data_IF_547663931340
#
_entry.id   IF_547663931340
#
_cell.length_a   1.000
_cell.length_b   1.000
_cell.length_c   1.000
_cell.angle_alpha   90.00
_cell.angle_beta   90.00
_cell.angle_gamma   90.00
#
_symmetry.space_group_name_H-M   'P 1'
#
loop_
_entity.id
_entity.type
_entity.pdbx_description
1 polymer ?
#
# COMPACT_ATOMS: atom_id res chain seq x y z
N UNK A 1 22.31 -22.90 -9.92
CA UNK A 1 21.53 -21.72 -9.63
C UNK A 1 22.64 -20.42 -10.67
N UNK A 2 22.26 -19.76 -11.59
CA UNK A 2 22.74 -18.74 -12.61
C UNK A 2 23.29 -17.96 -11.81
N UNK A 3 24.07 -17.07 -11.31
CA UNK A 3 25.18 -15.97 -10.30
C UNK A 3 24.07 -14.69 -10.85
N UNK A 4 23.44 -14.78 -11.97
CA UNK A 4 22.72 -13.50 -12.72
C UNK A 4 21.37 -13.52 -11.30
N UNK A 5 20.57 -14.86 -11.62
CA UNK A 5 19.48 -15.23 -11.12
C UNK A 5 19.78 -15.41 -9.30
N UNK A 6 20.92 -15.73 -8.85
CA UNK A 6 20.58 -15.66 -7.06
C UNK A 6 20.98 -14.30 -6.70
N UNK A 7 21.66 -13.51 -7.60
CA UNK A 7 21.58 -12.18 -7.27
C UNK A 7 20.06 -10.94 -7.54
N UNK A 8 19.69 -11.37 -8.10
CA UNK A 8 18.28 -10.94 -8.52
C UNK A 8 17.23 -11.39 -7.37
N UNK A 9 17.31 -12.62 -6.79
CA UNK A 9 16.60 -13.18 -5.88
C UNK A 9 16.51 -12.68 -4.11
N UNK A 10 18.12 -12.56 -3.94
CA UNK A 10 18.78 -11.31 -3.17
C UNK A 10 17.92 -10.45 -3.28
N UNK A 11 17.86 -9.90 -4.54
CA UNK A 11 17.34 -7.89 -4.33
C UNK A 11 15.75 -8.27 -3.96
N UNK A 12 15.14 -9.19 -4.46
CA UNK A 12 14.00 -9.58 -4.47
C UNK A 12 13.70 -9.74 -2.71
N UNK A 13 14.56 -10.50 -1.96
CA UNK A 13 14.47 -10.53 -0.78
C UNK A 13 14.86 -9.58 0.06
N UNK A 14 15.63 -8.43 -0.45
CA UNK A 14 15.35 -7.44 0.26
C UNK A 14 14.65 -6.30 0.69
N UNK A 15 14.33 -6.33 -0.98
CA UNK A 15 12.95 -5.77 -1.58
C UNK A 15 11.78 -6.40 0.05
N UNK A 16 11.41 -7.78 0.18
CA UNK A 16 10.01 -8.34 0.58
C UNK A 16 10.43 -8.27 1.68
N UNK A 17 11.39 -8.35 2.42
CA UNK A 17 11.78 -7.55 4.10
C UNK A 17 11.20 -6.22 4.08
N UNK A 18 12.48 -5.01 3.35
CA UNK A 18 11.42 -3.73 3.60
C UNK A 18 10.33 -3.52 3.40
N UNK A 19 9.69 -4.08 2.25
CA UNK A 19 7.88 -3.98 2.12
C UNK A 19 7.62 -4.25 3.18
N UNK A 20 7.66 -5.34 3.97
CA UNK A 20 6.80 -5.97 4.97
C UNK A 20 7.48 -5.25 6.58
N UNK A 21 8.74 -4.48 6.18
CA UNK A 21 8.84 -4.21 7.36
C UNK A 21 7.67 -2.75 7.55
N UNK A 22 7.82 -1.66 6.53
CA UNK A 22 7.19 -0.69 6.36
C UNK A 22 5.36 -0.54 6.02
N UNK A 23 4.71 -2.65 5.82
CA UNK A 23 3.46 -2.40 5.96
C UNK A 23 3.51 -2.57 7.64
N UNK A 24 4.16 -3.59 7.79
CA UNK A 24 4.19 -3.75 9.69
C UNK A 24 3.75 -2.34 10.31
N UNK A 25 4.91 -1.48 10.22
CA UNK A 25 4.66 -0.30 10.58
C UNK A 25 3.80 0.55 10.39
N UNK A 26 3.09 0.55 9.22
CA UNK A 26 2.10 1.40 8.90
C UNK A 26 0.53 0.79 9.44
N UNK A 27 1.18 -0.78 9.82
CA UNK A 27 -0.25 -1.20 10.32
C UNK A 27 -0.36 -0.95 11.75
N UNK A 28 0.96 -1.31 12.40
CA UNK A 28 0.82 -0.63 13.60
C UNK A 28 0.14 0.85 13.89
N UNK A 29 0.57 1.71 12.93
CA UNK A 29 0.32 3.06 12.97
C UNK A 29 -1.34 3.12 12.36
N UNK A 30 -1.77 2.57 11.78
CA UNK A 30 -3.47 2.34 11.19
C UNK A 30 -4.49 1.84 11.97
N UNK A 31 -3.68 1.70 13.77
CA UNK A 31 -5.01 2.09 14.72
C UNK A 31 -5.43 3.17 14.96
N UNK A 32 -4.87 3.99 14.17
CA UNK A 32 -5.60 4.94 14.05
C UNK A 32 -6.40 5.71 12.89
N UNK A 33 -5.48 5.36 11.67
CA UNK A 33 -6.42 5.12 10.86
C UNK A 33 -7.74 4.35 10.79
N UNK A 34 -7.80 3.26 11.25
CA UNK A 34 -9.12 2.33 11.77
C UNK A 34 -9.94 3.02 12.21
N UNK A 35 -9.42 3.73 13.77
CA UNK A 35 -10.52 4.48 14.32
C UNK A 35 -10.99 5.43 13.99
N UNK A 36 -10.22 6.22 12.43
CA UNK A 36 -10.78 7.26 11.62
C UNK A 36 -11.91 6.94 10.78
N UNK A 37 -11.75 5.69 9.94
CA UNK A 37 -12.99 4.80 9.45
C UNK A 37 -13.65 4.45 9.68
N UNK A 38 -13.94 4.22 11.49
CA UNK A 38 -14.31 3.71 11.85
C UNK A 38 -16.02 4.92 12.36
N UNK A 39 -15.50 6.44 12.53
CA UNK A 39 -15.45 7.37 13.19
C UNK A 39 -15.99 7.64 11.88
N UNK A 40 -15.85 8.12 10.33
CA UNK A 40 -16.51 8.41 9.23
C UNK A 40 -17.93 7.42 8.82
N UNK A 41 -17.60 6.15 9.57
CA UNK A 41 -18.41 5.21 9.29
C UNK A 41 -19.59 5.15 10.01
N UNK A 42 -19.60 5.63 11.95
CA UNK A 42 -20.16 5.98 12.88
C UNK A 42 -21.18 6.93 12.34
N UNK A 43 -20.14 8.27 11.92
CA UNK A 43 -20.87 9.20 11.26
C UNK A 43 -21.50 9.60 9.96
N UNK A 44 -21.45 8.16 9.20
CA UNK A 44 -21.74 8.59 8.05
C UNK A 44 -23.72 9.14 8.19
N UNK A 45 -24.00 8.55 9.70
CA UNK A 45 -25.55 9.10 9.63
C UNK A 45 -25.62 10.40 10.59
N UNK A 46 -24.43 11.16 10.90
CA UNK A 46 -24.70 12.31 11.13
C UNK A 46 -22.78 12.79 11.62
N UNK A 47 -22.59 13.39 10.09
CA UNK A 47 -20.94 14.08 10.14
C UNK A 47 -20.37 15.23 11.57
N UNK A 48 -19.98 14.89 12.36
CA UNK A 48 -19.57 15.98 13.55
C UNK A 48 -18.72 16.55 12.41
N UNK A 49 -18.42 18.23 13.37
CA UNK A 49 -17.37 19.18 12.38
C UNK A 49 -15.97 18.38 13.33
N UNK A 50 -15.54 17.69 12.76
CA UNK A 50 -14.34 16.91 12.93
C UNK A 50 -13.88 18.01 12.34
N UNK A 51 -12.58 18.67 13.59
CA UNK A 51 -11.71 19.37 13.36
C UNK A 51 -10.57 19.13 12.52
N UNK A 52 -10.03 19.14 10.68
CA UNK A 52 -9.09 18.64 10.18
C UNK A 52 -7.34 19.24 10.91
N UNK A 53 -7.83 20.00 11.87
CA UNK A 53 -6.76 19.92 12.48
C UNK A 53 -6.42 18.75 14.17
N UNK A 54 -7.22 18.23 14.18
CA UNK A 54 -6.94 17.14 15.05
C UNK A 54 -5.93 16.47 15.01
N UNK A 55 -5.22 16.41 16.33
CA UNK A 55 -3.72 15.87 16.19
C UNK A 55 -3.84 14.10 15.68
N UNK A 56 -5.20 13.39 15.95
CA UNK A 56 -5.16 12.30 15.54
C UNK A 56 -5.62 12.30 14.26
N UNK A 57 -6.30 12.85 13.58
CA UNK A 57 -6.51 13.05 12.05
C UNK A 57 -4.71 13.19 11.32
N UNK A 58 -3.89 14.01 11.96
CA UNK A 58 -2.53 14.63 11.53
C UNK A 58 -1.82 13.42 11.57
N UNK A 59 -1.76 12.87 13.01
CA UNK A 59 -1.01 11.74 13.02
C UNK A 59 -1.58 10.48 11.75
N UNK A 60 -2.84 10.61 11.96
CA UNK A 60 -2.86 8.76 10.83
C UNK A 60 -2.40 9.69 9.42
N UNK A 61 -2.72 10.97 9.01
CA UNK A 61 -2.37 11.04 7.97
C UNK A 61 -0.93 11.27 6.89
N UNK A 62 0.03 11.44 8.43
CA UNK A 62 1.25 11.76 8.31
C UNK A 62 2.22 10.46 7.96
N UNK A 63 1.33 9.34 9.04
CA UNK A 63 1.65 8.13 8.96
C UNK A 63 1.50 7.39 7.73
N UNK A 64 0.38 7.47 6.83
CA UNK A 64 -0.09 6.98 6.02
C UNK A 64 0.53 7.61 4.52
N UNK A 65 1.18 9.20 4.82
CA UNK A 65 1.75 9.73 3.44
C UNK A 65 3.18 8.97 3.60
N UNK A 66 4.12 9.15 5.12
CA UNK A 66 5.12 8.91 5.09
C UNK A 66 5.13 6.96 4.09
N UNK A 67 4.52 6.02 4.94
CA UNK A 67 4.32 4.84 4.29
C UNK A 67 4.02 4.92 2.78
N UNK A 68 3.10 5.29 1.96
CA UNK A 68 3.31 5.64 0.49
C UNK A 68 4.25 6.08 -0.09
N UNK A 69 5.30 7.57 0.63
CA UNK A 69 6.50 7.62 0.06
C UNK A 69 7.40 6.55 0.12
N UNK A 70 7.39 5.80 1.47
CA UNK A 70 8.54 4.57 1.37
C UNK A 70 8.37 3.13 0.65
N UNK A 71 7.24 2.89 0.42
CA UNK A 71 6.86 1.99 -0.39
C UNK A 71 6.68 2.69 -1.55
N UNK A 72 6.72 4.01 -2.32
CA UNK A 72 6.85 3.91 -3.70
C UNK A 72 8.58 4.21 -3.67
N UNK A 73 9.60 4.36 -2.96
CA UNK A 73 10.62 3.99 -3.13
C UNK A 73 11.27 2.91 -3.18
N UNK A 74 10.54 1.80 -2.50
CA UNK A 74 10.67 0.72 -2.63
C UNK A 74 10.49 0.07 -3.90
N UNK A 75 8.91 0.46 -4.34
CA UNK A 75 8.98 0.03 -5.85
C UNK A 75 9.41 0.95 -6.81
N UNK A 76 10.62 2.23 -6.89
CA UNK A 76 11.15 2.95 -7.87
C UNK A 76 12.53 1.71 -7.86
N UNK A 77 12.90 1.53 -6.74
CA UNK A 77 14.11 0.27 -6.24
C UNK A 77 13.86 -1.10 -6.85
N UNK A 78 12.87 -1.98 -6.73
CA UNK A 78 12.67 -2.69 -7.41
C UNK A 78 12.27 -2.96 -9.03
N UNK A 79 11.87 -1.87 -9.52
CA UNK A 79 11.42 -1.55 -10.86
C UNK A 79 13.03 -1.30 -11.79
N UNK A 80 13.92 -1.12 -10.79
CA UNK A 80 15.00 -0.76 -11.62
C UNK A 80 15.95 -2.13 -11.11
N UNK A 81 15.26 -3.27 -10.67
CA UNK A 81 15.94 -4.40 -10.70
C UNK A 81 16.27 -5.02 -12.09
N UNK A 82 16.89 -5.85 -12.68
CA UNK A 82 16.76 -6.52 -13.93
C UNK A 82 17.06 -8.04 -13.98
N UNK A 83 15.59 -8.27 -13.88
CA UNK A 83 14.96 -9.61 -13.75
C UNK A 83 15.60 -10.58 -14.91
N UNK A 84 16.01 -12.06 -14.76
CA UNK A 84 16.33 -12.76 -15.38
C UNK A 84 14.80 -13.13 -16.33
N UNK A 85 15.23 -13.62 -17.53
CA UNK A 85 14.41 -13.84 -18.42
C UNK A 85 13.34 -14.77 -17.73
N UNK A 86 13.27 -15.77 -17.28
CA UNK A 86 12.94 -17.02 -16.35
C UNK A 86 11.92 -16.12 -15.39
N UNK A 87 12.10 -14.73 -14.30
CA UNK A 87 11.26 -14.15 -13.84
C UNK A 87 10.76 -12.85 -14.17
N UNK A 88 11.06 -12.35 -15.73
CA UNK A 88 10.32 -10.95 -15.96
C UNK A 88 8.60 -11.10 -15.71
N UNK A 89 8.46 -12.36 -16.34
CA UNK A 89 6.51 -12.68 -15.33
C UNK A 89 6.38 -12.28 -14.45
N UNK A 90 7.53 -12.85 -13.59
CA UNK A 90 6.70 -12.74 -11.77
C UNK A 90 6.94 -11.16 -11.45
N UNK A 91 7.92 -10.62 -12.00
CA UNK A 91 8.52 -9.14 -11.38
C UNK A 91 7.41 -8.22 -12.08
N UNK A 92 6.78 -8.78 -13.35
CA UNK A 92 6.20 -7.68 -13.74
C UNK A 92 4.62 -7.60 -13.12
N UNK A 93 4.04 -8.49 -12.53
CA UNK A 93 3.03 -9.29 -11.96
C UNK A 93 3.30 -7.92 -10.68
N UNK A 94 4.10 -8.73 -9.77
CA UNK A 94 4.63 -7.92 -8.88
C UNK A 94 4.69 -6.38 -8.83
N UNK A 95 5.40 -5.54 -9.80
CA UNK A 95 4.99 -4.34 -9.76
C UNK A 95 3.59 -3.92 -9.86
N UNK A 96 3.43 -4.50 -10.64
CA UNK A 96 1.51 -4.43 -11.06
C UNK A 96 0.73 -4.21 -9.57
N UNK A 97 1.09 -5.48 -9.09
CA UNK A 97 -0.03 -5.37 -7.70
C UNK A 97 0.53 -4.01 -6.72
N UNK A 98 1.96 -4.18 -6.52
CA UNK A 98 2.48 -3.34 -5.57
C UNK A 98 2.00 -1.45 -6.06
N UNK A 99 1.59 -1.33 -7.36
CA UNK A 99 1.38 -0.27 -8.03
C UNK A 99 -0.01 -0.17 -7.60
N UNK A 100 -1.21 -1.08 -7.86
CA UNK A 100 -2.74 -0.85 -7.44
C UNK A 100 -2.70 -0.33 -5.92
N UNK A 101 -1.83 -1.66 -5.16
CA UNK A 101 -2.13 -1.49 -3.76
C UNK A 101 -1.58 0.09 -3.16
N UNK A 102 -0.63 0.45 -3.97
CA UNK A 102 0.06 2.06 -3.28
C UNK A 102 -1.05 2.51 -4.07
N UNK A 103 -1.73 3.16 -4.99
CA UNK A 103 -2.78 3.90 -5.71
C UNK A 103 -3.99 3.72 -4.64
N UNK A 104 -4.18 2.60 -4.43
CA UNK A 104 -5.54 2.27 -3.09
C UNK A 104 -5.05 2.62 -1.90
N UNK A 105 -3.96 2.92 -1.84
CA UNK A 105 -3.69 3.66 -0.31
C UNK A 105 -3.70 4.92 -0.77
N UNK A 106 -3.72 5.63 -1.60
CA UNK A 106 -3.37 7.59 -1.65
C UNK A 106 -4.95 7.74 -2.18
N UNK A 107 -5.61 6.96 -2.47
CA UNK A 107 -7.37 6.94 -2.89
C UNK A 107 -7.78 7.25 -1.13
N UNK A 108 -7.44 6.03 -0.26
CA UNK A 108 -8.21 6.20 0.69
C UNK A 108 -7.54 7.31 1.68
N UNK A 109 -6.51 7.79 1.66
CA UNK A 109 -6.27 8.87 2.06
C UNK A 109 -7.00 10.04 2.06
N UNK A 110 -7.48 10.34 0.98
CA UNK A 110 -8.22 11.27 0.38
C UNK A 110 -9.46 11.64 1.24
N UNK A 111 -9.46 10.84 1.77
CA UNK A 111 -11.42 10.85 2.55
C UNK A 111 -10.94 11.60 3.97
N UNK A 112 -9.41 11.77 4.12
CA UNK A 112 -8.84 12.88 5.26
C UNK A 112 -9.27 14.41 4.93
N UNK A 113 -8.51 14.74 3.36
CA UNK A 113 -9.01 15.68 2.94
C UNK A 113 -10.07 16.17 2.59
N UNK A 114 -10.91 15.71 1.90
CA UNK A 114 -12.57 16.22 1.59
C UNK A 114 -13.66 15.34 2.16
N UNK A 115 -13.14 14.54 3.33
CA UNK A 115 -14.14 13.72 3.83
C UNK A 115 -15.44 12.80 3.22
N UNK A 116 -15.38 12.53 1.94
CA UNK A 116 -15.96 11.52 1.29
C UNK A 116 -15.58 10.42 1.01
N UNK A 117 -16.55 9.73 1.80
CA UNK A 117 -16.10 7.39 2.02
C UNK A 117 -15.83 7.04 0.83
N UNK A 118 -16.52 7.53 -0.06
CA UNK A 118 -16.76 6.83 -1.80
C UNK A 118 -15.29 6.52 -1.98
N UNK A 119 -13.54 7.42 -1.66
CA UNK A 119 -12.82 6.79 -1.96
C UNK A 119 -12.27 6.08 -0.50
N UNK A 120 -12.98 5.37 0.30
CA UNK A 120 -12.30 4.18 1.12
C UNK A 120 -12.71 3.06 0.26
N UNK A 121 -13.81 3.23 -0.73
CA UNK A 121 -14.49 2.07 -1.26
C UNK A 121 -13.31 1.75 -2.64
N UNK A 122 -13.63 2.88 -2.98
CA UNK A 122 -12.45 2.90 -4.50
C UNK A 122 -11.18 2.31 -4.16
N UNK A 123 -10.71 3.10 -3.33
CA UNK A 123 -8.95 2.65 -2.88
C UNK A 123 -9.11 1.15 -2.33
N UNK A 124 -9.93 0.51 -1.40
CA UNK A 124 -9.89 -0.59 -0.83
C UNK A 124 -10.28 -1.78 -2.48
N UNK A 125 -10.89 -1.49 -3.09
CA UNK A 125 -11.44 -2.06 -4.80
C UNK A 125 -9.82 -2.14 -5.02
N UNK A 126 -9.22 -1.32 -5.20
CA UNK A 126 -7.37 -1.20 -5.89
C UNK A 126 -6.68 -1.88 -5.33
N UNK A 127 -6.74 -2.09 -3.54
CA UNK A 127 -5.93 -2.65 -3.17
C UNK A 127 -6.28 -4.33 -3.40
N UNK A 128 -7.18 -4.59 -3.48
CA UNK A 128 -8.20 -6.28 -3.28
C UNK A 128 -7.77 -6.86 -4.63
N UNK A 129 -8.06 -5.85 -6.07
CA UNK A 129 -7.34 -6.00 -6.97
C UNK A 129 -5.86 -6.27 -7.29
N UNK A 130 -5.02 -5.71 -6.72
CA UNK A 130 -3.84 -5.49 -6.56
C UNK A 130 -3.44 -7.17 -6.10
N UNK A 131 -3.97 -7.60 -4.60
CA UNK A 131 -3.49 -8.74 -3.81
C UNK A 131 -3.96 -9.87 -5.16
N UNK A 132 -5.38 -9.80 -5.25
CA UNK A 132 -5.55 -10.65 -6.96
C UNK A 132 -4.59 -10.88 -7.71
N UNK A 133 -4.11 -10.21 -8.25
CA UNK A 133 -2.84 -10.24 -9.15
C UNK A 133 -1.83 -11.34 -9.06
N UNK A 134 -1.02 -11.33 -7.58
CA UNK A 134 -0.07 -12.01 -7.05
C UNK A 134 -0.91 -13.75 -6.86
N UNK A 135 -2.14 -13.67 -5.97
CA UNK A 135 -2.58 -14.83 -6.18
C UNK A 135 -2.84 -15.62 -7.21
N UNK A 136 -3.85 -14.80 -8.35
CA UNK A 136 -3.64 -15.74 -9.52
C UNK A 136 -2.64 -16.01 -10.63
N UNK A 137 -1.32 -15.28 -10.17
CA UNK A 137 0.19 -15.95 -10.64
C UNK A 137 1.10 -17.00 -10.17
N UNK A 138 -0.53 -17.42 -8.81
CA UNK A 138 0.23 -18.89 -8.53
C UNK A 138 -0.17 -19.98 -8.97
N UNK A 139 0.55 -20.66 -10.07
CA UNK A 139 -0.11 -22.23 -10.80
C UNK A 139 -0.16 -23.30 -9.38
N UNK A 140 -1.75 -23.48 -9.63
CA UNK A 140 -1.56 -24.88 -8.54
C UNK A 140 -0.47 -26.52 -8.95
#
# INVERSE_FOLDING_TARGET
MDPVEHRYLEQLEDFMEEFTRIQRDFVRDKQGVRALVGLIRDLSGRLPLLDPQDPVLRKGQDATERAIVELGVQMARLRRAEPPEAWQRFHHTLLESLRLQLEGYQEMTRVIQDWKPDHLVAGEALVRRGMSLLEAGVPE
#
